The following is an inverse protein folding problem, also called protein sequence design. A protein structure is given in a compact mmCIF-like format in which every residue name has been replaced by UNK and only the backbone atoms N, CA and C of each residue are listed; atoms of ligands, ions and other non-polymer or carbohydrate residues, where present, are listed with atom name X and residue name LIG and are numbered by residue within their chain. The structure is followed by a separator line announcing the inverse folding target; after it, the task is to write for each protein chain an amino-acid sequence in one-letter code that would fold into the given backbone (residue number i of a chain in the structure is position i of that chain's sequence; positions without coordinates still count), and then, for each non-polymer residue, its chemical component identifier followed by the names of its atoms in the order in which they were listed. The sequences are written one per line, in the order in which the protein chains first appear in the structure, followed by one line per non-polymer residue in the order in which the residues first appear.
data_IF_115175548701
#
_entry.id   IF_115175548701
#
_cell.length_a   1.000
_cell.length_b   1.000
_cell.length_c   1.000
_cell.angle_alpha   90.00
_cell.angle_beta   90.00
_cell.angle_gamma   90.00
#
_symmetry.space_group_name_H-M   'P 1'
#
loop_
_entity.id
_entity.type
_entity.pdbx_description
1 polymer ?
#
# COMPACT_ATOMS: atom_id res chain seq x y z
N UNK A 1 -6.41 6.23 -18.15
CA UNK A 1 -5.66 6.29 -17.33
C UNK A 1 -4.51 7.66 -16.57
N UNK A 2 -5.21 7.92 -16.26
CA UNK A 2 -4.45 8.93 -15.08
C UNK A 2 -3.92 9.16 -14.16
N UNK A 3 -2.63 9.55 -13.87
CA UNK A 3 -1.85 9.74 -12.64
C UNK A 3 -2.13 10.51 -11.49
N UNK A 4 -2.77 9.86 -10.38
CA UNK A 4 -2.93 10.49 -9.27
C UNK A 4 -1.88 10.66 -8.36
N UNK A 5 -1.18 10.29 -8.29
CA UNK A 5 0.40 10.77 -7.83
C UNK A 5 1.63 9.87 -8.04
N UNK A 6 2.14 11.05 -8.36
CA UNK A 6 4.15 10.90 -8.85
C UNK A 6 5.11 11.56 -7.75
N UNK A 7 6.21 10.94 -7.92
CA UNK A 7 7.05 11.49 -7.17
C UNK A 7 8.69 11.85 -8.49
N UNK A 8 9.24 12.77 -8.15
CA UNK A 8 10.57 13.31 -8.57
C UNK A 8 11.52 12.24 -8.72
N UNK A 9 12.03 11.19 -7.71
CA UNK A 9 12.87 10.08 -6.97
C UNK A 9 12.02 9.22 -7.34
N UNK A 10 10.67 8.39 -7.41
CA UNK A 10 10.06 7.63 -7.46
C UNK A 10 9.26 7.06 -8.38
N UNK A 11 8.91 8.32 -9.10
CA UNK A 11 8.25 8.27 -10.81
C UNK A 11 6.92 8.32 -10.66
N UNK A 12 6.15 7.06 -10.77
CA UNK A 12 4.40 7.16 -10.98
C UNK A 12 4.49 6.38 -9.37
N UNK A 13 3.40 6.57 -8.75
CA UNK A 13 3.09 6.03 -7.83
C UNK A 13 2.03 5.48 -7.50
N UNK A 14 0.77 6.02 -7.90
CA UNK A 14 -0.59 5.67 -8.16
C UNK A 14 -1.43 6.44 -9.65
N UNK A 15 -1.72 5.22 -10.10
CA UNK A 15 -2.47 5.89 -11.65
C UNK A 15 -3.81 4.30 -11.57
N UNK A 16 -5.03 5.27 -11.87
CA UNK A 16 -6.40 4.79 -12.32
C UNK A 16 -6.55 5.11 -13.30
N UNK A 17 -8.13 4.11 -13.74
CA UNK A 17 -8.98 4.43 -14.86
C UNK A 17 -9.99 5.69 -14.55
N UNK A 18 -10.46 6.36 -15.21
CA UNK A 18 -11.56 7.88 -14.49
C UNK A 18 -12.56 6.88 -14.03
N UNK A 19 -13.63 5.65 -14.11
CA UNK A 19 -14.54 4.97 -13.52
C UNK A 19 -13.71 4.69 -12.54
N UNK A 20 -12.50 4.52 -11.96
CA UNK A 20 -12.19 4.16 -10.42
C UNK A 20 -12.60 2.21 -10.36
N UNK A 21 -12.52 1.50 -11.42
CA UNK A 21 -12.82 -0.02 -11.44
C UNK A 21 -11.04 -0.62 -12.15
N UNK A 22 -10.24 0.67 -12.07
CA UNK A 22 -9.04 -0.09 -12.28
C UNK A 22 -8.07 1.25 -11.79
N UNK A 23 -6.91 0.32 -10.57
CA UNK A 23 -5.88 1.45 -9.37
C UNK A 23 -4.87 0.80 -9.44
N UNK A 24 -4.03 1.17 -10.18
CA UNK A 24 -2.79 0.31 -9.71
C UNK A 24 -2.01 1.31 -8.58
N UNK A 25 -1.27 0.69 -8.10
CA UNK A 25 0.19 1.43 -6.65
C UNK A 25 0.91 0.36 -7.51
N UNK A 26 2.10 1.36 -7.58
CA UNK A 26 3.44 0.82 -7.62
C UNK A 26 4.41 0.71 -6.71
N UNK A 27 4.23 1.70 -5.76
CA UNK A 27 4.74 1.01 -4.14
C UNK A 27 3.95 0.32 -3.62
N UNK A 28 4.76 0.11 -1.57
CA UNK A 28 4.25 -0.64 -1.25
C UNK A 28 3.64 0.16 -0.02
N UNK A 29 2.20 0.57 -0.19
CA UNK A 29 1.80 1.52 1.33
C UNK A 29 1.44 0.69 2.21
N UNK A 30 1.38 -0.65 1.67
CA UNK A 30 0.71 -2.04 2.75
C UNK A 30 2.27 -2.34 3.92
N UNK A 31 3.21 -1.83 3.64
CA UNK A 31 4.42 -2.57 4.15
C UNK A 31 4.33 -1.80 6.05
N UNK A 32 4.33 -2.51 6.45
CA UNK A 32 4.95 -2.62 7.96
C UNK A 32 6.08 -1.84 8.65
N UNK A 33 6.36 -1.44 9.51
CA UNK A 33 7.54 -0.26 9.70
C UNK A 33 8.73 -1.17 9.62
N UNK A 34 9.07 -2.03 9.96
CA UNK A 34 10.19 -2.97 9.91
C UNK A 34 10.01 -3.54 7.82
N UNK A 35 9.47 -3.77 7.53
CA UNK A 35 10.06 -4.64 6.19
C UNK A 35 10.52 -4.60 5.64
N UNK A 36 11.09 -2.74 4.93
CA UNK A 36 12.16 -2.51 4.74
C UNK A 36 13.44 -2.82 5.13
N UNK A 37 13.56 -2.54 6.64
CA UNK A 37 14.54 -3.50 6.98
C UNK A 37 15.07 -4.75 7.35
N UNK A 38 13.72 -5.77 7.02
CA UNK A 38 14.48 -7.09 7.27
C UNK A 38 14.30 -7.51 5.53
N UNK A 39 14.09 -6.68 4.50
CA UNK A 39 14.68 -7.08 3.54
C UNK A 39 16.08 -6.88 3.15
N UNK A 40 16.73 -5.53 3.70
CA UNK A 40 17.79 -4.91 3.95
C UNK A 40 18.96 -5.61 4.39
N UNK A 41 18.34 -6.38 5.71
CA UNK A 41 19.27 -7.36 6.68
C UNK A 41 19.13 -8.40 5.42
N UNK A 42 18.40 -8.98 5.22
CA UNK A 42 17.98 -10.66 4.33
C UNK A 42 19.41 -10.35 3.17
N UNK A 43 19.06 -9.22 3.05
CA UNK A 43 20.19 -9.03 1.36
C UNK A 43 21.66 -8.98 2.24
N UNK A 44 22.02 -8.61 2.63
CA UNK A 44 23.07 -8.39 3.09
C UNK A 44 23.94 -9.89 4.28
N UNK A 45 22.41 -10.15 4.84
CA UNK A 45 23.12 -11.66 5.40
C UNK A 45 23.65 -12.84 4.30
N UNK A 46 22.97 -12.42 2.76
CA UNK A 46 22.89 -13.18 1.88
C UNK A 46 24.43 -12.96 1.20
N UNK A 47 25.00 -12.09 1.55
CA UNK A 47 26.78 -11.82 1.72
C UNK A 47 26.64 -10.82 0.01
N UNK A 48 25.06 -9.89 -0.19
CA UNK A 48 24.70 -8.95 -1.11
C UNK A 48 25.03 -7.71 -0.78
N UNK A 49 25.33 -6.72 -1.53
CA UNK A 49 25.83 -4.84 -1.12
C UNK A 49 24.59 -4.18 -1.72
N UNK A 50 23.51 -4.47 -0.87
CA UNK A 50 22.06 -3.86 -1.34
C UNK A 50 22.21 -2.44 -0.70
N UNK A 51 22.17 -1.14 -1.74
CA UNK A 51 22.32 0.05 -0.75
C UNK A 51 21.10 0.06 0.25
N UNK A 52 21.53 1.36 1.24
CA UNK A 52 20.52 1.41 2.28
C UNK A 52 19.35 1.99 1.82
N UNK A 53 18.14 1.31 2.61
CA UNK A 53 16.81 2.32 1.80
C UNK A 53 16.64 3.85 2.22
N UNK A 54 16.51 4.63 1.11
CA UNK A 54 16.56 6.03 1.60
C UNK A 54 15.30 6.49 2.27
N UNK A 55 15.85 7.80 2.96
CA UNK A 55 14.85 8.67 3.94
C UNK A 55 13.97 7.17 4.67
N UNK A 56 14.76 6.03 5.25
CA UNK A 56 13.70 5.15 6.43
C UNK A 56 14.50 4.95 7.27
N UNK A 57 15.77 5.18 7.25
CA UNK A 57 16.75 4.79 8.78
C UNK A 57 17.20 6.42 9.47
N UNK A 58 17.36 6.95 10.53
CA UNK A 58 17.73 7.68 10.98
C UNK A 58 19.01 8.68 11.14
N UNK A 59 19.30 8.92 9.85
CA UNK A 59 20.54 9.64 9.43
C UNK A 59 21.65 8.15 9.29
N UNK A 60 20.63 7.55 7.98
CA UNK A 60 21.21 6.37 7.35
C UNK A 60 21.67 5.22 8.29
N UNK A 61 21.45 5.50 9.81
CA UNK A 61 21.78 4.32 10.75
C UNK A 61 20.79 3.29 11.06
N UNK A 62 21.54 1.95 10.54
CA UNK A 62 20.85 1.08 9.73
C UNK A 62 20.19 0.53 10.90
N UNK A 63 20.57 0.63 12.42
CA UNK A 63 20.67 -0.05 13.70
C UNK A 63 19.09 1.20 14.40
N UNK A 64 19.15 2.26 13.48
CA UNK A 64 18.18 2.73 14.16
C UNK A 64 16.78 2.15 14.29
N UNK A 65 15.38 2.76 15.19
CA UNK A 65 14.20 2.52 14.31
C UNK A 65 13.97 2.80 13.19
N UNK A 66 13.23 2.30 12.06
CA UNK A 66 12.89 3.16 11.50
C UNK A 66 12.10 4.46 11.04
N UNK A 67 11.78 5.24 10.44
CA UNK A 67 10.92 6.52 10.87
C UNK A 67 9.84 5.53 9.63
N UNK A 68 8.54 5.80 10.47
CA UNK A 68 7.28 5.76 10.04
C UNK A 68 6.44 6.68 9.44
N UNK A 69 6.93 6.79 7.74
CA UNK A 69 6.24 8.22 7.56
C UNK A 69 5.13 8.12 6.38
N UNK A 70 5.03 6.61 5.56
CA UNK A 70 3.77 6.49 5.14
C UNK A 70 2.24 6.31 5.40
N UNK A 71 2.68 5.64 6.59
CA UNK A 71 1.18 4.95 7.26
C UNK A 71 -0.03 5.88 7.27
N UNK A 72 0.11 7.03 7.45
CA UNK A 72 -1.61 7.57 7.19
C UNK A 72 -1.29 7.75 5.78
N UNK A 73 -0.87 7.99 4.86
CA UNK A 73 -1.18 7.91 3.32
C UNK A 73 -1.71 6.72 3.09
N UNK A 74 -1.44 5.31 3.83
CA UNK A 74 -1.50 4.22 3.39
C UNK A 74 -2.88 4.18 3.86
N UNK A 75 -3.38 4.17 5.22
CA UNK A 75 -4.48 4.44 5.79
C UNK A 75 -5.42 5.23 4.94
N UNK A 76 -5.49 6.45 4.56
CA UNK A 76 -6.10 7.23 3.40
C UNK A 76 -6.52 6.65 2.31
N UNK A 77 -5.65 5.92 2.12
CA UNK A 77 -5.61 5.56 0.47
C UNK A 77 -6.54 4.20 0.55
N UNK A 78 -6.00 3.37 1.24
CA UNK A 78 -7.37 1.81 1.51
C UNK A 78 -8.53 2.73 1.67
N UNK A 79 -8.82 3.53 2.93
CA UNK A 79 -10.00 3.96 3.42
C UNK A 79 -10.56 4.58 2.14
N UNK A 80 -10.19 5.58 1.34
CA UNK A 80 -10.97 5.79 0.00
C UNK A 80 -11.15 4.66 -1.01
N UNK A 81 -10.06 3.81 -1.45
CA UNK A 81 -10.57 3.08 -2.24
C UNK A 81 -11.43 2.02 -1.65
N UNK A 82 -12.11 1.47 -0.83
CA UNK A 82 -12.67 0.62 -0.12
C UNK A 82 -14.09 1.66 -0.42
N UNK A 83 -13.65 2.76 0.05
CA UNK A 83 -15.56 3.75 -0.11
C UNK A 83 -15.95 3.89 -1.08
N UNK A 84 -14.82 4.56 -2.39
CA UNK A 84 -15.44 5.42 -3.21
C UNK A 84 -15.36 4.53 -4.54
N UNK A 85 -14.20 3.56 -4.60
CA UNK A 85 -13.97 3.05 -6.10
C UNK A 85 -14.68 1.54 -5.70
N UNK A 86 -14.68 1.03 -4.68
CA UNK A 86 -15.38 -0.23 -4.65
C UNK A 86 -17.50 0.13 -3.79
N UNK A 87 -16.83 0.41 -2.47
CA UNK A 87 -18.49 0.39 -2.18
C UNK A 87 -19.50 1.25 -2.86
N UNK A 88 -19.67 2.54 -3.07
CA UNK A 88 -19.90 3.23 -4.18
C UNK A 88 -20.51 2.73 -5.48
N UNK A 89 -19.79 1.81 -5.88
CA UNK A 89 -20.06 1.27 -7.37
C UNK A 89 -20.40 -0.02 -7.42
N UNK A 90 -20.44 -0.48 -6.25
CA UNK A 90 -21.32 -1.84 -5.64
C UNK A 90 -22.00 -2.00 -4.15
N UNK A 91 -22.96 -0.97 -4.31
CA UNK A 91 -23.77 -0.71 -2.61
C UNK A 91 -23.34 -2.45 -2.16
N UNK A 92 -23.78 -2.70 -1.31
CA UNK A 92 -24.48 -4.00 -0.23
C UNK A 92 -25.61 -3.80 -0.65
N UNK A 93 -26.82 -5.27 -0.39
CA UNK A 93 -27.90 -5.43 -0.98
C UNK A 93 -28.34 -5.44 0.37
N UNK A 94 -28.95 -4.53 1.45
CA UNK A 94 -29.49 -5.23 2.69
C UNK A 94 -30.70 -6.03 2.35
N UNK A 95 -31.58 -6.00 1.01
CA UNK A 95 -33.05 -6.87 1.04
C UNK A 95 -32.18 -8.08 0.64
N UNK A 96 -31.16 -8.58 0.38
CA UNK A 96 -30.89 -9.96 -0.38
C UNK A 96 -28.99 -10.51 0.34
N UNK A 97 -29.34 -10.19 1.63
CA UNK A 97 -27.99 -10.54 2.63
C UNK A 97 -28.21 -11.73 2.80
N UNK A 98 -28.99 -12.36 2.74
CA UNK A 98 -29.19 -14.07 2.86
C UNK A 98 -29.14 -14.86 2.07
N UNK A 99 -28.97 -14.67 0.85
CA UNK A 99 -28.39 -14.94 -0.36
C UNK A 99 -27.24 -14.66 -0.89
N UNK A 100 -26.77 -14.08 -0.54
CA UNK A 100 -25.63 -13.67 -0.55
C UNK A 100 -24.52 -14.75 -0.37
N UNK A 101 -23.43 -15.28 -1.44
CA UNK A 101 -23.08 -16.60 -0.86
C UNK A 101 -21.17 -16.10 0.00
N UNK A 102 -21.40 -15.19 -0.66
CA UNK A 102 -19.64 -14.20 0.17
C UNK A 102 -20.48 -14.22 1.62
N UNK A 103 -21.43 -14.29 2.38
CA UNK A 103 -21.42 -14.17 4.00
C UNK A 103 -21.04 -15.40 4.86
N UNK A 104 -21.09 -16.72 4.21
CA UNK A 104 -21.33 -18.14 4.73
C UNK A 104 -19.48 -18.39 3.92
N UNK A 105 -19.09 -17.46 3.58
CA UNK A 105 -17.62 -17.72 3.12
C UNK A 105 -16.33 -17.35 4.51
N UNK A 106 -16.82 -16.86 5.33
CA UNK A 106 -16.51 -16.05 6.67
C UNK A 106 -16.68 -16.31 7.50
N UNK A 107 -17.51 -17.86 7.84
CA UNK A 107 -18.12 -18.74 9.02
C UNK A 107 -17.21 -20.30 8.96
#
# INVERSE_FOLDING_TARGET
MEILACGEEVGVSVAASRDLREVYSFGHLEYDRETLAKEYLRDVDEGLNPHIPENYFKNDDVTSTPCLRWNLAAALFFNNWINYAVYQETPFDWANAANDASLFAYL
#
